data_IF_833151692105
#
_entry.id   IF_833151692105
#
_cell.length_a   1.000
_cell.length_b   1.000
_cell.length_c   1.000
_cell.angle_alpha   90.00
_cell.angle_beta   90.00
_cell.angle_gamma   90.00
#
_symmetry.space_group_name_H-M   'P 1'
#
loop_
_entity.id
_entity.type
_entity.pdbx_description
1 polymer ?
#
# COMPACT_ATOMS: atom_id res chain seq x y z
N UNK A 1 -85.95 -48.17 59.31
CA UNK A 1 -85.49 -49.32 58.54
C UNK A 1 -84.73 -48.77 57.30
N UNK A 2 -83.54 -48.99 56.61
CA UNK A 2 -82.70 -48.86 55.47
C UNK A 2 -81.81 -47.67 55.98
N UNK A 3 -80.20 -48.00 55.91
CA UNK A 3 -79.19 -47.29 55.33
C UNK A 3 -79.25 -46.93 53.79
N UNK A 4 -77.89 -47.27 53.13
CA UNK A 4 -77.59 -45.74 53.74
C UNK A 4 -76.65 -44.35 52.02
N UNK A 5 -75.80 -43.90 52.39
CA UNK A 5 -74.38 -43.67 51.11
C UNK A 5 -75.04 -42.25 50.49
N UNK A 6 -73.88 -41.40 50.20
CA UNK A 6 -72.29 -42.02 49.72
C UNK A 6 -71.81 -40.25 49.06
N UNK A 7 -70.73 -39.55 49.67
CA UNK A 7 -69.89 -38.81 48.59
C UNK A 7 -70.71 -37.34 47.86
N UNK A 8 -69.68 -36.44 48.41
CA UNK A 8 -68.65 -35.78 47.32
C UNK A 8 -67.92 -34.55 47.17
N UNK A 9 -66.52 -34.42 48.01
CA UNK A 9 -65.40 -33.53 47.77
C UNK A 9 -66.42 -32.34 47.13
N UNK A 10 -65.24 -31.11 47.94
CA UNK A 10 -64.94 -29.35 47.91
C UNK A 10 -64.76 -29.51 46.47
N UNK A 11 -64.10 -27.98 45.95
CA UNK A 11 -63.08 -27.62 45.38
C UNK A 11 -63.34 -25.92 44.89
N UNK A 12 -63.03 -25.61 46.21
CA UNK A 12 -62.50 -23.74 46.02
C UNK A 12 -61.53 -23.89 45.05
N UNK A 13 -61.60 -22.79 44.19
CA UNK A 13 -60.46 -22.34 43.29
C UNK A 13 -60.37 -20.99 43.91
N UNK A 14 -58.96 -21.17 44.03
CA UNK A 14 -58.30 -19.71 44.47
C UNK A 14 -57.46 -19.82 43.22
N UNK A 15 -57.55 -18.56 42.56
CA UNK A 15 -56.64 -18.18 41.29
C UNK A 15 -55.26 -17.02 41.92
N UNK A 16 -54.24 -17.69 42.26
CA UNK A 16 -52.93 -17.21 42.58
C UNK A 16 -53.15 -16.62 41.12
N UNK A 17 -52.94 -15.56 40.86
CA UNK A 17 -51.67 -14.83 39.61
C UNK A 17 -50.65 -14.95 39.93
N UNK A 18 -49.73 -16.06 39.28
CA UNK A 18 -48.33 -15.88 39.38
C UNK A 18 -47.47 -14.80 38.26
N UNK A 19 -47.19 -13.82 38.21
CA UNK A 19 -46.62 -13.36 37.14
C UNK A 19 -45.25 -13.56 37.38
N UNK A 20 -45.12 -14.63 36.42
CA UNK A 20 -43.33 -15.33 36.45
C UNK A 20 -42.58 -14.15 35.38
N UNK A 21 -42.03 -13.00 35.80
CA UNK A 21 -41.13 -12.57 35.79
C UNK A 21 -39.91 -13.39 34.91
N UNK A 22 -40.45 -14.03 33.57
CA UNK A 22 -39.13 -14.57 33.10
C UNK A 22 -38.02 -13.22 32.52
N UNK A 23 -36.75 -13.20 33.68
CA UNK A 23 -36.14 -12.85 33.10
C UNK A 23 -34.81 -13.57 32.30
N UNK A 24 -35.31 -13.38 30.79
CA UNK A 24 -34.25 -13.78 29.99
C UNK A 24 -32.89 -13.10 29.95
N UNK A 25 -32.41 -14.47 30.88
CA UNK A 25 -30.62 -13.95 30.85
C UNK A 25 -30.25 -14.18 29.58
N UNK A 26 -30.03 -13.26 28.63
CA UNK A 26 -29.29 -13.31 27.21
C UNK A 26 -27.87 -13.73 28.35
N UNK A 27 -27.54 -14.65 27.59
CA UNK A 27 -25.90 -15.21 28.30
C UNK A 27 -25.06 -13.97 27.65
N UNK A 28 -24.59 -13.38 28.56
CA UNK A 28 -23.37 -12.42 28.32
C UNK A 28 -22.56 -12.95 27.25
N UNK A 29 -22.33 -12.82 25.85
CA UNK A 29 -21.45 -12.93 24.90
C UNK A 29 -20.25 -12.45 25.59
N UNK A 30 -19.32 -13.38 25.89
CA UNK A 30 -17.76 -13.12 26.32
C UNK A 30 -17.48 -11.71 25.72
N UNK A 31 -17.98 -10.32 26.31
CA UNK A 31 -17.44 -9.30 25.86
C UNK A 31 -15.62 -9.54 25.05
N UNK A 32 -15.35 -9.48 23.86
CA UNK A 32 -14.30 -9.07 23.46
C UNK A 32 -14.11 -8.06 23.82
N UNK A 33 -13.42 -7.26 24.79
CA UNK A 33 -12.28 -6.24 25.39
C UNK A 33 -12.49 -5.48 23.65
N UNK A 34 -12.16 -4.03 23.46
CA UNK A 34 -11.87 -3.89 22.12
C UNK A 34 -10.63 -4.22 21.76
N UNK A 35 -9.97 -5.07 21.05
CA UNK A 35 -8.61 -5.90 20.65
C UNK A 35 -7.84 -4.36 21.13
N UNK A 36 -6.62 -4.18 21.98
CA UNK A 36 -5.47 -2.98 22.16
C UNK A 36 -4.95 -3.62 20.48
N UNK A 37 -5.51 -2.27 19.57
CA UNK A 37 -5.20 -2.90 18.00
C UNK A 37 -4.14 -2.55 17.36
N UNK A 38 -3.09 -2.02 18.16
CA UNK A 38 -1.61 -1.76 17.82
C UNK A 38 -0.50 -2.40 18.86
N UNK A 39 0.54 -2.75 17.97
CA UNK A 39 1.42 -3.45 19.22
C UNK A 39 2.10 -1.90 20.47
N UNK A 40 2.80 -2.41 21.18
CA UNK A 40 2.37 -1.35 21.85
C UNK A 40 4.35 -1.07 21.80
N UNK A 41 4.77 -1.27 20.98
CA UNK A 41 6.23 -0.84 20.23
C UNK A 41 6.90 -1.45 18.84
N UNK A 42 7.14 -0.41 18.45
CA UNK A 42 8.17 -0.71 16.91
C UNK A 42 8.85 -1.62 17.63
N UNK A 43 8.95 -3.28 16.66
CA UNK A 43 10.29 -3.83 16.83
C UNK A 43 10.83 -4.34 15.38
N UNK A 44 10.91 -3.24 14.30
CA UNK A 44 11.67 -3.25 12.98
C UNK A 44 13.47 -2.86 13.12
N UNK A 45 13.95 -3.47 12.92
CA UNK A 45 15.06 -2.93 12.88
C UNK A 45 15.71 -1.54 11.76
N UNK A 46 14.71 -1.50 10.97
CA UNK A 46 14.34 -0.40 9.49
C UNK A 46 13.12 0.19 9.79
N UNK A 47 12.83 1.39 8.82
CA UNK A 47 11.74 2.20 8.87
C UNK A 47 11.16 1.75 8.06
N UNK A 48 9.74 1.87 8.85
CA UNK A 48 8.84 0.60 7.41
C UNK A 48 9.02 -0.85 7.32
N UNK A 49 9.83 -1.09 7.55
CA UNK A 49 10.70 -2.53 7.03
C UNK A 49 9.79 -3.83 8.40
N UNK A 50 9.05 -3.36 9.24
CA UNK A 50 8.40 -4.24 9.92
C UNK A 50 6.62 -4.51 10.47
N UNK A 51 6.51 -5.57 10.18
CA UNK A 51 5.18 -5.57 10.90
C UNK A 51 4.59 -7.08 11.47
N UNK A 52 4.32 -6.63 12.60
CA UNK A 52 3.49 -7.87 13.29
C UNK A 52 2.89 -9.44 12.21
N UNK A 53 3.09 -10.28 12.95
CA UNK A 53 2.57 -11.70 11.72
C UNK A 53 0.51 -10.93 11.22
N UNK A 54 1.00 -11.70 10.31
CA UNK A 54 -0.76 -11.39 9.15
C UNK A 54 -1.57 -12.72 9.37
N UNK A 55 -2.68 -12.48 9.05
CA UNK A 55 -3.28 -13.60 8.48
C UNK A 55 -2.97 -14.07 7.60
N UNK A 56 -3.37 -15.62 7.17
CA UNK A 56 -3.05 -15.86 6.06
C UNK A 56 -4.02 -15.81 4.98
N UNK A 57 -4.34 -14.56 4.11
CA UNK A 57 -5.17 -14.05 3.37
C UNK A 57 -4.44 -14.11 1.64
N UNK A 58 -4.88 -15.12 0.76
CA UNK A 58 -5.16 -15.03 -0.97
C UNK A 58 -4.60 -13.72 -0.83
N UNK A 59 -3.71 -13.98 -1.75
CA UNK A 59 -2.84 -13.01 -2.72
C UNK A 59 -2.26 -11.78 -1.32
N UNK A 60 -1.85 -12.59 -0.39
CA UNK A 60 -0.87 -11.36 0.40
C UNK A 60 0.58 -11.57 0.10
N UNK A 61 0.75 -12.35 -0.86
CA UNK A 61 2.45 -12.85 -1.23
C UNK A 61 2.34 -11.95 -2.31
N UNK A 62 1.70 -11.30 -3.38
CA UNK A 62 1.46 -10.53 -4.36
C UNK A 62 1.33 -9.14 -4.74
N UNK A 63 0.17 -8.74 -3.20
CA UNK A 63 0.29 -7.44 -3.30
C UNK A 63 0.21 -6.85 -1.60
N UNK A 64 0.49 -5.67 -1.22
CA UNK A 64 0.42 -5.03 0.10
C UNK A 64 -0.81 -4.91 0.92
N UNK A 65 -2.10 -4.90 0.50
CA UNK A 65 -3.16 -5.32 0.55
C UNK A 65 -4.40 -6.13 -0.10
N UNK A 66 -4.49 -7.33 -0.11
CA UNK A 66 -5.26 -8.39 -0.64
C UNK A 66 -6.91 -7.84 -0.40
N UNK A 67 -7.94 -7.57 -1.73
CA UNK A 67 -9.20 -7.53 -1.50
C UNK A 67 -9.60 -6.34 -1.24
N UNK A 68 -10.86 -6.43 -0.33
CA UNK A 68 -11.59 -4.86 0.05
C UNK A 68 -11.40 -5.13 1.81
N UNK A 69 -10.60 -4.51 2.58
CA UNK A 69 -11.06 -4.76 4.22
C UNK A 69 -11.84 -3.73 3.91
N UNK A 70 -12.74 -3.79 5.02
CA UNK A 70 -14.12 -2.97 5.58
C UNK A 70 -13.37 -1.48 6.89
N UNK A 71 -12.11 -1.74 7.47
CA UNK A 71 -11.62 -1.11 8.60
C UNK A 71 -10.24 -0.94 7.97
N UNK A 72 -9.38 0.21 8.69
CA UNK A 72 -8.26 0.55 8.81
C UNK A 72 -8.24 1.03 9.90
N UNK A 73 -6.79 0.79 10.70
CA UNK A 73 -6.29 1.74 11.83
C UNK A 73 -4.80 1.97 11.64
N UNK A 74 -4.68 2.67 11.97
CA UNK A 74 -3.32 3.79 11.82
C UNK A 74 -2.82 3.59 12.86
N UNK A 75 -1.46 3.25 13.70
CA UNK A 75 -0.82 3.52 14.77
C UNK A 75 0.69 3.45 14.27
N UNK A 76 0.86 4.82 15.38
CA UNK A 76 2.41 5.82 14.83
C UNK A 76 3.04 5.65 16.07
N UNK A 77 4.37 5.37 15.67
CA UNK A 77 6.15 5.50 16.71
C UNK A 77 6.33 6.64 15.85
N UNK A 78 6.10 7.51 17.30
CA UNK A 78 6.85 8.79 16.63
C UNK A 78 8.45 8.95 17.28
N UNK A 79 9.40 8.95 16.69
CA UNK A 79 11.21 9.44 17.70
C UNK A 79 12.09 9.66 16.56
N UNK A 80 13.19 9.23 16.96
CA UNK A 80 14.34 9.90 15.70
C UNK A 80 14.48 8.30 14.93
N UNK A 81 14.93 8.45 13.83
CA UNK A 81 15.58 7.63 12.99
C UNK A 81 16.19 6.69 13.59
N UNK A 82 17.48 6.69 14.17
CA UNK A 82 18.48 6.10 14.37
C UNK A 82 17.95 4.83 15.65
N UNK A 83 16.55 4.93 16.43
CA UNK A 83 16.06 4.22 17.17
C UNK A 83 15.89 3.02 16.67
N UNK A 84 15.97 2.21 16.89
CA UNK A 84 15.20 0.40 16.72
C UNK A 84 13.89 0.61 17.66
N UNK A 85 13.63 0.51 18.39
CA UNK A 85 12.55 0.35 19.41
C UNK A 85 12.07 1.98 19.75
N UNK A 86 11.07 1.94 18.94
CA UNK A 86 9.95 3.23 20.01
C UNK A 86 8.65 2.58 20.01
N UNK A 87 8.10 3.21 21.37
CA UNK A 87 6.91 3.13 22.21
C UNK A 87 5.89 3.60 21.26
N UNK A 88 4.29 2.84 21.22
CA UNK A 88 3.47 3.12 20.41
C UNK A 88 2.97 5.15 21.01
N UNK A 89 2.94 5.83 19.90
CA UNK A 89 2.74 7.41 20.34
C UNK A 89 1.24 7.89 20.09
N UNK A 90 0.48 6.87 19.43
CA UNK A 90 -0.92 6.91 19.24
C UNK A 90 -1.14 6.47 17.67
N UNK A 91 -2.74 6.03 18.12
CA UNK A 91 -3.55 4.98 16.71
C UNK A 91 -4.70 6.18 16.21
N UNK A 92 -5.10 5.58 15.82
CA UNK A 92 -6.34 6.08 14.83
C UNK A 92 -7.12 5.83 13.47
N UNK A 93 -8.38 5.24 13.71
CA UNK A 93 -9.03 4.95 12.45
C UNK A 93 -8.68 6.37 11.43
N UNK A 94 -8.91 5.52 9.98
CA UNK A 94 -8.79 6.04 9.06
C UNK A 94 -9.96 6.11 8.11
N UNK A 95 -10.56 6.70 7.44
CA UNK A 95 -11.71 6.63 6.77
C UNK A 95 -10.96 5.47 4.90
N UNK A 96 -12.13 5.38 4.62
CA UNK A 96 -11.83 4.56 3.43
C UNK A 96 -10.69 3.57 3.26
N UNK A 97 -10.45 2.27 3.91
CA UNK A 97 -9.83 1.58 3.88
C UNK A 97 -10.01 0.17 2.73
N UNK A 98 -10.98 0.58 1.72
CA UNK A 98 -10.96 0.09 0.41
C UNK A 98 -10.43 0.83 -0.42
N UNK A 99 -10.27 2.31 -0.42
CA UNK A 99 -9.48 2.63 -1.35
C UNK A 99 -7.94 3.42 -1.07
N UNK A 100 -7.43 3.18 0.09
CA UNK A 100 -6.27 2.90 0.56
C UNK A 100 -5.48 1.47 0.53
N UNK A 101 -6.35 0.38 0.65
CA UNK A 101 -6.05 -0.76 0.00
C UNK A 101 -5.74 -0.95 -1.26
N UNK A 102 -6.89 -0.04 -2.40
CA UNK A 102 -6.60 -0.26 -3.83
C UNK A 102 -5.10 0.45 -3.95
N UNK A 103 -4.97 2.03 -3.35
CA UNK A 103 -3.99 2.65 -3.32
C UNK A 103 -2.62 2.05 -3.39
N UNK A 104 -2.59 1.14 -1.99
CA UNK A 104 -1.01 0.65 -2.04
C UNK A 104 -1.28 -0.78 -2.95
N UNK A 105 -2.37 -1.37 -3.43
CA UNK A 105 -2.32 -2.60 -4.49
C UNK A 105 -1.31 -2.20 -5.68
N UNK A 106 -1.28 -0.58 -5.57
CA UNK A 106 -0.63 0.09 -7.10
C UNK A 106 0.85 -0.03 -6.66
N UNK A 107 1.54 0.12 -5.44
CA UNK A 107 2.43 0.52 -5.22
C UNK A 107 3.48 -1.02 -5.98
N UNK A 108 4.95 -0.69 -6.68
CA UNK A 108 5.45 -1.11 -7.21
C UNK A 108 6.01 -2.00 -6.60
N UNK A 109 6.06 -3.59 -6.66
CA UNK A 109 6.72 -4.65 -5.50
C UNK A 109 8.08 -4.56 -6.08
N UNK A 110 9.10 -4.83 -5.15
CA UNK A 110 10.24 -5.01 -5.94
C UNK A 110 10.58 -6.02 -5.20
N UNK A 111 11.78 -7.13 -5.14
CA UNK A 111 11.96 -8.40 -5.20
C UNK A 111 13.18 -7.73 -3.70
N UNK A 112 13.20 -8.34 -2.45
CA UNK A 112 14.16 -8.24 -1.62
C UNK A 112 15.67 -7.90 -1.83
N UNK A 113 16.40 -8.24 -2.61
CA UNK A 113 17.50 -8.13 -3.36
C UNK A 113 18.13 -6.08 -3.49
N UNK A 114 16.15 -5.97 -4.33
CA UNK A 114 16.81 -4.28 -4.74
C UNK A 114 16.90 -3.16 -3.53
N UNK A 115 17.93 -3.47 -2.55
CA UNK A 115 17.79 -2.03 -1.75
C UNK A 115 18.33 -1.32 -1.95
N UNK A 116 17.55 -0.30 -1.93
CA UNK A 116 18.07 1.48 -2.13
C UNK A 116 19.40 1.71 -1.35
N UNK A 117 20.56 2.17 -1.77
CA UNK A 117 20.85 3.03 -1.31
C UNK A 117 20.75 3.99 -0.55
N UNK A 118 20.58 4.15 0.49
CA UNK A 118 19.71 5.38 1.34
C UNK A 118 20.84 6.22 2.40
N UNK A 119 21.44 7.37 2.23
CA UNK A 119 21.82 8.04 2.93
C UNK A 119 21.58 8.01 4.60
N UNK A 120 22.19 7.47 5.15
CA UNK A 120 21.61 7.88 6.74
C UNK A 120 21.69 9.42 7.23
N UNK A 121 20.89 10.05 7.03
CA UNK A 121 20.76 11.06 7.44
C UNK A 121 19.78 10.69 8.95
N UNK A 122 20.40 11.40 9.70
CA UNK A 122 19.62 11.15 11.12
C UNK A 122 18.43 12.30 11.39
N UNK A 123 17.27 12.06 11.77
CA UNK A 123 16.26 13.01 12.11
C UNK A 123 14.59 12.18 12.70
N UNK A 124 14.26 12.96 12.92
CA UNK A 124 12.90 12.44 13.56
C UNK A 124 12.00 11.78 12.35
N UNK A 125 11.72 10.68 12.58
CA UNK A 125 10.90 9.59 11.57
C UNK A 125 9.50 9.32 12.62
N UNK A 126 8.31 9.17 11.80
CA UNK A 126 7.12 8.26 12.24
C UNK A 126 6.67 7.00 11.85
N UNK A 127 7.42 5.78 11.96
CA UNK A 127 6.82 4.55 11.65
C UNK A 127 5.53 4.31 12.13
N UNK A 128 4.99 3.94 10.78
CA UNK A 128 3.33 3.32 10.96
C UNK A 128 2.98 1.41 10.58
N UNK A 129 1.89 1.28 11.61
CA UNK A 129 1.55 0.33 11.05
C UNK A 129 -0.20 0.65 10.82
N UNK A 130 -0.21 0.02 9.44
CA UNK A 130 -1.47 0.24 9.36
C UNK A 130 -2.26 -1.39 9.43
N UNK A 131 -3.33 -1.43 10.14
CA UNK A 131 -4.12 -2.69 10.47
C UNK A 131 -5.35 -2.94 9.75
N UNK A 132 -5.30 -3.39 8.01
CA UNK A 132 -6.72 -3.82 7.90
C UNK A 132 -6.91 -4.94 8.36
N UNK A 133 -8.64 -4.47 8.54
CA UNK A 133 -9.99 -6.06 9.02
C UNK A 133 -10.74 -6.27 7.64
N UNK A 134 -11.07 -7.15 7.54
CA UNK A 134 -11.89 -7.80 6.65
C UNK A 134 -12.92 -8.29 7.06
N UNK A 135 -13.94 -8.29 6.78
CA UNK A 135 -15.62 -8.67 7.25
C UNK A 135 -15.95 -10.05 7.66
N UNK A 136 -14.66 -10.81 7.17
CA UNK A 136 -14.77 -12.19 7.86
C UNK A 136 -13.58 -12.08 9.69
N UNK A 137 -13.01 -10.62 9.64
CA UNK A 137 -12.25 -10.81 10.82
C UNK A 137 -10.74 -10.78 10.59
N UNK A 138 -10.67 -11.44 9.17
CA UNK A 138 -8.97 -11.57 8.64
C UNK A 138 -8.50 -10.27 9.08
N UNK A 139 -6.84 -10.30 9.26
CA UNK A 139 -6.02 -9.03 9.41
C UNK A 139 -4.84 -9.31 8.36
N UNK A 140 -4.85 -7.94 7.78
CA UNK A 140 -3.52 -7.32 7.11
C UNK A 140 -2.76 -6.28 8.03
N UNK A 141 -1.55 -6.55 8.44
CA UNK A 141 -0.30 -5.59 8.35
C UNK A 141 0.04 -4.80 7.42
N UNK A 142 0.61 -4.16 7.20
CA UNK A 142 1.31 -2.44 6.55
C UNK A 142 2.11 -1.99 7.24
N UNK A 143 3.41 -1.73 7.02
CA UNK A 143 4.55 -0.83 7.78
C UNK A 143 5.10 -0.14 6.38
N UNK A 144 5.18 1.18 7.04
CA UNK A 144 5.70 1.74 6.43
C UNK A 144 6.40 3.20 7.66
N UNK A 145 6.66 4.41 6.61
CA UNK A 145 7.23 5.31 7.98
C UNK A 145 7.49 6.81 7.40
N UNK A 146 7.19 7.82 7.80
CA UNK A 146 7.80 9.07 7.59
C UNK A 146 9.41 9.45 7.86
N UNK A 147 9.81 10.19 7.24
CA UNK A 147 11.36 10.12 7.38
C UNK A 147 12.24 10.86 6.44
N UNK A 148 13.24 11.74 6.79
CA UNK A 148 13.44 13.17 6.37
C UNK A 148 14.34 12.57 4.81
N UNK A 149 14.50 11.14 4.63
CA UNK A 149 15.74 10.91 3.33
C UNK A 149 14.59 10.25 2.72
N UNK A 150 12.99 10.47 2.40
CA UNK A 150 12.18 9.77 2.00
C UNK A 150 12.47 8.43 1.22
N UNK A 151 12.95 7.51 1.64
CA UNK A 151 13.74 6.22 1.86
C UNK A 151 13.07 5.09 2.59
N UNK A 152 11.78 5.58 3.35
CA UNK A 152 11.69 4.05 3.95
C UNK A 152 10.84 3.40 3.07
N UNK A 153 10.63 1.49 3.36
CA UNK A 153 9.76 1.03 2.50
C UNK A 153 8.53 0.90 3.04
N UNK A 154 8.01 0.31 2.46
CA UNK A 154 6.13 -0.44 2.68
C UNK A 154 6.28 -1.85 2.27
N UNK A 155 6.13 -2.34 3.63
CA UNK A 155 5.69 -4.34 3.44
C UNK A 155 4.52 -4.11 4.11
N UNK A 156 4.22 -5.63 3.42
CA UNK A 156 3.50 -6.49 4.57
C UNK A 156 4.30 -7.75 5.17
N UNK A 157 5.31 -7.76 5.14
CA UNK A 157 6.40 -8.85 5.66
C UNK A 157 6.56 -9.69 4.00
N UNK A 158 5.83 -10.06 3.14
CA UNK A 158 5.98 -10.79 2.23
C UNK A 158 6.34 -9.82 0.66
N UNK A 159 5.65 -8.90 0.69
CA UNK A 159 5.62 -7.87 -0.53
C UNK A 159 6.57 -6.74 0.37
N UNK A 160 7.67 -6.41 -0.82
CA UNK A 160 8.34 -4.95 0.04
C UNK A 160 8.28 -3.79 -1.50
N UNK A 161 8.29 -2.96 -1.15
CA UNK A 161 7.81 -2.03 -1.94
C UNK A 161 8.71 -0.28 -1.65
N UNK A 162 9.69 -0.07 -2.33
CA UNK A 162 10.62 1.21 -2.29
C UNK A 162 10.03 2.17 -2.55
N UNK A 163 8.71 2.26 -3.34
CA UNK A 163 7.48 3.98 -3.17
C UNK A 163 7.62 4.21 -2.10
N UNK A 164 7.91 5.14 -1.69
CA UNK A 164 7.64 6.00 -0.58
C UNK A 164 6.70 7.14 -0.15
N UNK A 165 6.14 6.40 0.79
CA UNK A 165 4.33 6.99 0.78
C UNK A 165 4.48 7.84 2.24
N UNK A 166 5.76 8.07 2.90
CA UNK A 166 5.42 8.97 4.44
C UNK A 166 4.52 9.81 4.65
N UNK A 167 4.61 10.86 3.51
CA UNK A 167 4.15 12.25 4.04
C UNK A 167 2.64 11.82 3.71
N UNK A 168 2.19 11.30 3.09
CA UNK A 168 0.80 10.54 2.72
C UNK A 168 -0.03 10.18 4.13
N UNK A 169 0.79 8.91 4.52
CA UNK A 169 0.89 8.73 6.35
C UNK A 169 0.47 9.45 7.27
N UNK A 170 1.58 10.29 7.45
CA UNK A 170 1.55 11.45 7.89
C UNK A 170 -0.13 12.07 8.01
N UNK A 171 -0.23 12.53 6.73
CA UNK A 171 -1.36 13.79 6.69
C UNK A 171 -2.75 12.90 6.53
N UNK A 172 -2.72 11.38 6.11
CA UNK A 172 -3.93 10.41 6.89
C UNK A 172 -3.85 10.31 8.03
N UNK A 173 -2.72 10.23 8.64
CA UNK A 173 -2.91 9.98 10.43
C UNK A 173 -3.54 11.46 11.09
N UNK A 174 -3.02 12.07 10.64
CA UNK A 174 -3.55 13.81 11.38
C UNK A 174 -5.10 14.03 11.00
N UNK A 175 -5.60 14.08 9.14
CA UNK A 175 -6.31 14.10 8.96
C UNK A 175 -7.49 13.52 8.85
N UNK A 176 -7.25 11.99 9.34
CA UNK A 176 -8.11 10.74 9.25
C UNK A 176 -8.82 10.31 8.01
N UNK A 177 -8.44 11.36 6.92
CA UNK A 177 -8.65 11.10 5.40
C UNK A 177 -7.14 10.65 4.94
N UNK A 178 -7.74 9.48 3.66
CA UNK A 178 -6.47 9.06 2.83
C UNK A 178 -6.38 10.12 1.45
N UNK A 179 -5.24 10.02 1.10
CA UNK A 179 -4.74 10.79 -0.35
C UNK A 179 -3.25 10.30 -0.53
N UNK A 180 -3.58 9.46 -1.56
CA UNK A 180 -1.97 9.22 -1.92
C UNK A 180 -1.39 10.36 -2.98
N UNK A 181 -0.15 10.79 -2.48
CA UNK A 181 0.42 12.16 -3.16
C UNK A 181 0.36 11.94 -4.63
N UNK A 182 -0.34 12.50 -5.55
CA UNK A 182 -0.10 13.12 -6.86
C UNK A 182 1.42 13.72 -7.20
N UNK A 183 1.73 13.22 -7.78
CA UNK A 183 2.96 13.52 -8.65
C UNK A 183 2.37 14.88 -9.19
N UNK A 184 2.96 16.24 -8.98
CA UNK A 184 2.64 17.55 -9.37
C UNK A 184 2.82 17.75 -10.91
N UNK A 185 3.70 16.47 -11.54
CA UNK A 185 3.55 16.55 -12.86
C UNK A 185 3.85 14.84 -13.07
N UNK A 186 3.82 14.58 -14.50
CA UNK A 186 3.64 12.81 -15.02
C UNK A 186 4.89 12.72 -14.91
N UNK A 187 6.05 13.93 -15.09
CA UNK A 187 7.74 13.58 -15.08
C UNK A 187 7.89 13.00 -13.66
N UNK A 188 7.20 13.09 -12.45
CA UNK A 188 7.33 13.16 -11.32
C UNK A 188 6.98 11.24 -10.41
N UNK A 189 6.58 10.55 -10.99
CA UNK A 189 5.73 9.59 -10.80
C UNK A 189 7.03 8.33 -10.13
N UNK A 190 6.31 7.80 -9.39
CA UNK A 190 6.87 6.52 -8.48
C UNK A 190 6.98 5.25 -8.63
N UNK A 191 6.16 4.87 -9.99
CA UNK A 191 6.07 3.43 -10.42
C UNK A 191 4.70 2.94 -9.91
N UNK A 192 4.83 1.91 -10.23
CA UNK A 192 3.81 0.79 -10.90
C UNK A 192 3.74 -0.70 -10.53
N UNK A 193 2.47 -1.10 -9.70
CA UNK A 193 2.80 -2.87 -9.30
C UNK A 193 3.37 -3.41 -11.27
N UNK A 194 3.64 -4.15 -11.42
CA UNK A 194 3.96 -5.48 -12.31
C UNK A 194 5.09 -4.57 -12.77
N UNK A 195 5.67 -3.26 -12.86
CA UNK A 195 6.91 -3.19 -12.95
C UNK A 195 8.23 -4.31 -12.91
N UNK A 196 8.21 -4.88 -11.45
CA UNK A 196 9.17 -6.24 -11.59
C UNK A 196 9.51 -7.20 -12.37
N UNK A 197 7.92 -7.51 -13.24
CA UNK A 197 7.91 -8.48 -13.93
C UNK A 197 8.46 -8.08 -15.61
N UNK A 198 8.01 -6.36 -15.55
CA UNK A 198 7.94 -5.67 -17.10
C UNK A 198 8.13 -4.44 -16.96
N UNK A 199 8.88 -3.60 -17.55
CA UNK A 199 8.83 -2.12 -17.45
C UNK A 199 7.94 -1.55 -17.99
N UNK A 200 7.07 -1.54 -18.66
CA UNK A 200 5.68 -0.76 -18.74
C UNK A 200 4.72 -2.09 -18.75
N UNK A 201 3.95 -2.46 -17.68
CA UNK A 201 3.00 -3.41 -17.67
C UNK A 201 1.29 -3.42 -18.91
N UNK A 202 0.65 -3.98 -18.90
CA UNK A 202 -0.27 -3.90 -20.41
C UNK A 202 -1.51 -2.93 -19.81
N UNK A 203 -2.02 -2.56 -20.75
CA UNK A 203 -3.13 -1.47 -20.46
C UNK A 203 -3.03 -0.29 -20.35
N UNK A 204 -1.47 0.39 -20.92
CA UNK A 204 -0.93 1.47 -20.87
C UNK A 204 -2.01 2.22 -22.14
N UNK A 205 -2.46 3.58 -21.87
CA UNK A 205 -3.26 4.12 -22.78
C UNK A 205 -3.08 5.39 -23.19
N UNK A 206 -2.11 5.71 -22.49
CA UNK A 206 -1.14 7.32 -22.79
C UNK A 206 0.27 6.99 -22.12
N UNK A 207 1.17 8.12 -23.00
CA UNK A 207 2.45 8.22 -22.78
C UNK A 207 2.80 9.82 -22.74
N UNK A 208 3.50 9.97 -21.52
CA UNK A 208 4.33 11.51 -21.79
C UNK A 208 5.56 11.27 -21.64
N UNK A 209 6.37 11.70 -22.51
CA UNK A 209 7.88 11.71 -22.45
C UNK A 209 8.38 12.85 -21.98
N UNK A 210 9.11 13.00 -21.44
CA UNK A 210 9.60 14.24 -19.83
C UNK A 210 11.16 13.87 -20.70
N UNK A 211 11.45 15.12 -20.56
CA UNK A 211 12.70 15.59 -20.92
C UNK A 211 13.19 16.52 -19.74
N UNK A 212 13.86 16.81 -18.83
CA UNK A 212 14.92 17.85 -17.97
C UNK A 212 15.76 19.06 -18.89
N UNK A 213 15.14 20.15 -18.88
CA UNK A 213 15.49 21.34 -19.35
C UNK A 213 15.86 21.77 -18.37
N UNK A 214 17.23 22.67 -18.25
CA UNK A 214 17.64 22.74 -17.06
C UNK A 214 17.42 22.12 -15.72
N UNK A 215 16.80 23.00 -14.95
CA UNK A 215 16.16 22.49 -12.87
C UNK A 215 14.59 21.57 -13.64
N UNK A 216 14.00 21.84 -14.77
CA UNK A 216 13.13 21.68 -14.82
C UNK A 216 12.34 20.35 -15.75
N UNK A 217 11.72 19.86 -15.26
CA UNK A 217 10.85 18.75 -16.18
C UNK A 217 9.75 19.32 -17.34
N UNK A 218 10.15 18.82 -18.67
CA UNK A 218 9.03 19.37 -19.43
C UNK A 218 8.36 17.86 -20.11
N UNK A 219 7.11 17.71 -20.52
CA UNK A 219 6.32 16.75 -20.77
C UNK A 219 5.58 16.98 -22.03
N UNK A 220 5.87 15.71 -22.79
CA UNK A 220 4.81 16.16 -24.24
C UNK A 220 4.02 14.58 -24.08
N UNK A 221 2.86 15.03 -24.42
CA UNK A 221 1.92 13.59 -23.58
C UNK A 221 1.46 13.09 -25.46
N UNK A 222 1.31 11.74 -25.33
CA UNK A 222 0.71 10.98 -26.72
C UNK A 222 -0.22 10.16 -26.10
N UNK A 223 -0.84 9.64 -27.42
CA UNK A 223 -2.40 8.68 -27.33
C UNK A 223 -1.83 7.18 -26.99
N UNK A 224 -2.67 6.39 -27.09
CA UNK A 224 -2.23 4.84 -26.89
C UNK A 224 -1.39 4.25 -27.94
N UNK A 225 -1.53 4.97 -29.26
CA UNK A 225 -0.88 4.37 -30.41
C UNK A 225 0.87 4.44 -30.00
N UNK A 226 1.28 5.54 -29.23
CA UNK A 226 2.61 5.90 -29.20
C UNK A 226 2.92 5.05 -27.87
N UNK A 227 2.05 5.24 -27.08
CA UNK A 227 2.14 4.60 -25.76
C UNK A 227 2.35 2.77 -25.68
N UNK A 228 1.91 1.84 -26.83
CA UNK A 228 1.79 0.90 -26.89
C UNK A 228 2.92 0.54 -27.82
N UNK A 229 3.31 1.26 -28.64
CA UNK A 229 4.50 1.07 -29.55
C UNK A 229 5.91 1.02 -28.25
N UNK A 230 5.92 2.13 -27.87
CA UNK A 230 7.03 2.21 -26.59
C UNK A 230 7.22 1.33 -26.18
N UNK A 231 6.31 1.29 -25.47
CA UNK A 231 5.62 -0.30 -24.33
C UNK A 231 6.55 -1.35 -24.95
N UNK A 232 5.91 -1.63 -25.95
CA UNK A 232 6.40 -2.65 -26.84
C UNK A 232 8.21 -2.96 -26.81
N UNK A 233 8.42 -1.81 -27.46
CA UNK A 233 10.02 -1.12 -27.77
C UNK A 233 10.75 -1.16 -25.97
N UNK A 234 10.35 -0.86 -25.06
CA UNK A 234 11.22 -0.97 -23.99
C UNK A 234 10.67 -2.48 -23.25
N UNK A 235 9.44 -3.07 -23.21
CA UNK A 235 9.60 -4.51 -22.66
C UNK A 235 10.41 -5.74 -23.56
N UNK A 236 10.68 -5.12 -24.78
CA UNK A 236 11.68 -5.93 -25.64
C UNK A 236 13.08 -5.72 -25.50
N UNK A 237 13.65 -4.40 -24.60
CA UNK A 237 15.03 -4.97 -23.59
C UNK A 237 15.10 -5.35 -22.76
N UNK A 238 16.10 -5.82 -22.34
CA UNK A 238 16.65 -7.12 -21.53
C UNK A 238 16.63 -6.02 -20.22
N UNK A 239 15.63 -6.70 -19.31
CA UNK A 239 15.44 -5.84 -17.95
C UNK A 239 16.21 -6.96 -16.92
N UNK A 240 17.51 -6.17 -16.71
CA UNK A 240 18.65 -6.33 -16.00
C UNK A 240 18.47 -6.21 -14.41
N UNK A 241 18.97 -6.45 -13.63
CA UNK A 241 18.89 -5.77 -12.07
C UNK A 241 20.44 -5.37 -12.38
N UNK A 242 20.85 -4.06 -12.45
CA UNK A 242 22.27 -3.77 -12.97
C UNK A 242 23.07 -3.97 -12.10
N UNK A 243 24.17 -4.28 -11.82
CA UNK A 243 25.30 -4.32 -12.26
C UNK A 243 25.74 -2.99 -11.51
N UNK A 244 26.96 -2.30 -10.36
CA UNK A 244 27.10 -1.05 -10.63
C UNK A 244 28.00 -0.75 -11.70
N UNK A 245 27.45 -0.06 -12.68
CA UNK A 245 28.45 0.28 -13.58
C UNK A 245 28.52 1.71 -13.95
N UNK A 246 29.44 2.49 -14.63
CA UNK A 246 29.00 4.12 -15.06
C UNK A 246 28.45 4.02 -16.39
N UNK A 247 27.77 5.22 -16.68
CA UNK A 247 26.59 5.33 -18.25
C UNK A 247 28.17 6.18 -18.82
N UNK A 248 28.39 5.19 -20.35
CA UNK A 248 29.51 5.60 -21.49
C UNK A 248 28.44 5.80 -22.71
N UNK A 249 27.51 7.04 -22.69
CA UNK A 249 26.81 7.91 -23.36
C UNK A 249 26.62 9.13 -23.70
N UNK A 250 26.06 9.57 -24.11
CA UNK A 250 25.66 10.53 -24.74
C UNK A 250 24.60 11.17 -23.99
N UNK A 251 24.70 12.58 -23.32
CA UNK A 251 24.14 13.33 -22.23
C UNK A 251 22.58 13.48 -22.59
N UNK A 252 21.81 12.94 -21.73
CA UNK A 252 20.39 12.88 -21.85
C UNK A 252 19.56 12.02 -20.69
N UNK A 253 18.45 12.62 -20.07
CA UNK A 253 18.11 11.97 -19.17
C UNK A 253 16.45 12.15 -19.48
N UNK A 254 15.71 11.28 -20.04
CA UNK A 254 14.15 11.12 -20.05
C UNK A 254 13.62 10.35 -18.99
N UNK A 255 12.26 10.60 -18.73
CA UNK A 255 11.56 10.07 -18.01
C UNK A 255 10.51 9.72 -18.98
N UNK A 256 10.18 8.84 -19.10
CA UNK A 256 8.40 7.85 -19.76
C UNK A 256 7.89 7.76 -18.78
N UNK A 257 6.45 8.10 -18.57
CA UNK A 257 5.28 8.09 -17.52
C UNK A 257 4.12 6.89 -18.90
N UNK A 258 3.79 6.45 -18.47
CA UNK A 258 2.54 5.42 -18.97
C UNK A 258 1.43 5.68 -18.49
N UNK A 259 0.43 6.25 -18.79
CA UNK A 259 -0.61 6.38 -18.03
C UNK A 259 -1.83 5.02 -18.51
N UNK A 260 -2.73 5.03 -16.92
CA UNK A 260 -3.77 3.74 -17.17
C UNK A 260 -5.33 4.32 -16.58
N UNK A 261 -5.84 3.67 -17.17
CA UNK A 261 -7.20 4.23 -16.87
C UNK A 261 -7.37 4.32 -15.41
N UNK A 262 -6.67 3.45 -14.64
CA UNK A 262 -6.67 3.23 -12.97
C UNK A 262 -5.31 3.61 -12.36
N UNK A 263 -5.23 3.78 -11.41
CA UNK A 263 -3.97 3.93 -10.54
C UNK A 263 -3.16 5.11 -10.72
N UNK A 264 -1.91 4.68 -10.67
CA UNK A 264 -1.05 5.53 -10.56
C UNK A 264 -0.13 5.23 -12.10
N UNK A 265 0.59 6.36 -12.65
CA UNK A 265 1.32 5.70 -14.07
C UNK A 265 2.33 5.26 -13.77
N UNK A 266 3.15 4.01 -14.89
CA UNK A 266 4.48 3.62 -14.60
C UNK A 266 5.69 4.27 -15.26
N UNK A 267 6.15 4.61 -14.36
CA UNK A 267 7.56 5.41 -14.83
C UNK A 267 8.67 4.78 -15.07
N UNK A 268 9.03 4.74 -16.32
CA UNK A 268 10.69 4.47 -16.69
C UNK A 268 11.55 5.78 -16.75
N UNK A 269 12.56 5.52 -16.41
CA UNK A 269 13.83 6.31 -16.87
C UNK A 269 14.39 5.74 -18.08
N UNK A 270 15.18 6.63 -18.53
CA UNK A 270 15.50 6.16 -19.74
C UNK A 270 17.10 7.40 -20.09
N UNK A 271 17.83 6.75 -20.03
CA UNK A 271 19.52 7.57 -20.38
C UNK A 271 19.94 6.75 -21.17
N UNK A 272 20.83 7.37 -22.37
CA UNK A 272 21.46 7.29 -23.52
C UNK A 272 22.96 6.96 -22.95
N UNK A 273 22.89 5.22 -23.83
CA UNK A 273 24.31 4.99 -23.51
C UNK A 273 24.74 4.21 -22.07
N UNK A 274 24.06 4.15 -21.34
CA UNK A 274 23.84 3.19 -19.61
C UNK A 274 23.56 1.88 -20.05
N UNK A 275 24.40 1.17 -19.44
CA UNK A 275 23.95 -0.23 -18.58
C UNK A 275 23.50 0.73 -17.23
N UNK A 276 23.10 0.17 -16.45
CA UNK A 276 22.27 0.75 -15.11
C UNK A 276 21.84 2.26 -14.70
N UNK A 277 21.08 2.66 -13.46
CA UNK A 277 20.72 1.66 -12.37
C UNK A 277 19.27 2.49 -11.56
N UNK A 278 18.19 1.22 -11.01
CA UNK A 278 17.27 1.57 -9.62
C UNK A 278 15.85 1.68 -10.54
N UNK A 279 15.20 0.76 -10.03
CA UNK A 279 13.79 0.58 -10.42
C UNK A 279 13.28 -0.16 -12.03
N UNK A 280 14.34 -1.17 -11.98
CA UNK A 280 14.25 -1.08 -13.69
C UNK A 280 14.68 -0.66 -14.42
N UNK A 281 15.37 -0.32 -14.51
CA UNK A 281 16.34 0.59 -15.81
C UNK A 281 16.10 -0.14 -17.22
N UNK A 282 15.87 -0.03 -18.18
CA UNK A 282 16.06 -0.88 -19.32
C UNK A 282 17.47 -0.41 -19.53
N UNK A 283 18.15 -1.36 -20.19
CA UNK A 283 19.29 -1.34 -21.43
C UNK A 283 18.27 -0.77 -22.48
N UNK A 284 18.24 0.88 -22.40
CA UNK A 284 17.91 1.07 -23.79
C UNK A 284 18.58 1.12 -24.59
N UNK A 285 18.38 0.13 -25.46
CA UNK A 285 18.96 0.25 -27.04
C UNK A 285 18.48 1.24 -28.09
N UNK A 286 19.62 1.36 -28.82
CA UNK A 286 19.47 2.63 -29.69
C UNK A 286 17.95 2.90 -29.98
N UNK A 287 17.15 1.81 -30.58
CA UNK A 287 15.74 2.11 -31.21
C UNK A 287 15.24 2.71 -30.25
N UNK A 288 15.06 2.36 -28.77
CA UNK A 288 13.88 3.28 -27.75
C UNK A 288 14.54 3.99 -27.57
N UNK A 289 15.81 4.61 -27.14
CA UNK A 289 16.58 5.75 -27.40
C UNK A 289 16.28 7.09 -28.57
N UNK A 290 16.20 6.22 -29.30
CA UNK A 290 15.65 7.19 -30.90
C UNK A 290 14.89 7.44 -30.50
N UNK A 291 13.47 6.94 -30.11
CA UNK A 291 12.07 6.36 -30.54
C UNK A 291 11.93 7.85 -29.48
N UNK A 292 12.29 7.47 -27.87
CA UNK A 292 12.33 8.86 -27.32
C UNK A 292 12.84 10.16 -27.37
N UNK A 293 13.95 10.32 -27.91
CA UNK A 293 14.45 11.94 -28.55
C UNK A 293 13.39 12.38 -29.39
N UNK A 294 12.51 11.55 -30.51
CA UNK A 294 11.98 11.43 -31.73
C UNK A 294 10.96 12.36 -31.41
N UNK A 295 9.77 11.69 -29.99
CA UNK A 295 8.70 12.35 -29.31
C UNK A 295 9.40 13.44 -28.83
N UNK A 296 9.98 13.48 -27.68
CA UNK A 296 10.75 14.66 -27.17
C UNK A 296 10.89 15.50 -27.90
N UNK A 297 11.05 15.85 -29.22
CA UNK A 297 11.41 17.20 -30.16
C UNK A 297 9.87 17.34 -30.99
N UNK A 298 8.97 16.39 -30.79
CA UNK A 298 7.58 16.81 -31.42
C UNK A 298 6.89 17.42 -30.84
N UNK A 299 6.85 17.65 -29.21
CA UNK A 299 5.43 18.18 -28.52
C UNK A 299 6.43 19.52 -27.63
#
# INVERSE_FOLDING_TARGET
MKLPRLVTLALSALMAAAVVTLLVTTPAVPGHGPPSPCPSRWDGDRFGGWVPETSRLAGVDDVLVPGSPVEVLFCAYSGENVEARRPLTGSRPVAGADRIARDLSFLAATPDSALSVCTAIGGRATSYLLRFTYGDGAVVWVGSADEPTSCATTTNGTVTSLVYIGESLTEAYDSGGWELPRADSACDSGGRRGQHERLVPEGATSVVVCRRVADTWTGSRYGEAEARRLAGLLNASPAYPGEPGGCIGPPGLFRVAFGYPEGPPASVTVRGGCAFTALLVAEVGEPVWREVRLLASHG
#
